data_IF_668197108431
#
_entry.id   IF_668197108431
#
_cell.length_a   1.000
_cell.length_b   1.000
_cell.length_c   1.000
_cell.angle_alpha   90.00
_cell.angle_beta   90.00
_cell.angle_gamma   90.00
#
_symmetry.space_group_name_H-M   'P 1'
#
loop_
_entity.id
_entity.type
_entity.pdbx_description
1 polymer ?
#
# COMPACT_ATOMS: atom_id res chain seq x y z
N UNK A 1 -14.69 18.86 13.59
CA UNK A 1 -15.45 18.78 12.27
C UNK A 1 -14.96 18.13 11.89
N UNK A 2 -15.06 16.82 11.25
CA UNK A 2 -14.90 15.26 10.98
C UNK A 2 -14.84 16.03 9.40
N UNK A 3 -13.63 16.03 8.28
CA UNK A 3 -13.58 16.30 7.00
C UNK A 3 -14.47 14.92 6.69
N UNK A 4 -15.82 14.95 5.73
CA UNK A 4 -16.11 14.35 4.94
C UNK A 4 -15.65 13.29 4.30
N UNK A 5 -15.36 12.16 5.05
CA UNK A 5 -14.12 11.04 4.78
C UNK A 5 -14.22 10.13 3.28
N UNK A 6 -15.19 10.38 2.75
CA UNK A 6 -15.72 9.24 1.88
C UNK A 6 -15.57 9.78 0.82
N UNK A 7 -15.22 9.64 -0.54
CA UNK A 7 -15.47 9.30 -1.84
C UNK A 7 -16.99 9.21 -2.21
N UNK A 8 -17.37 10.46 -2.57
CA UNK A 8 -18.82 10.72 -2.51
C UNK A 8 -19.82 9.77 -4.01
N UNK A 9 -18.64 9.72 -4.77
CA UNK A 9 -18.79 8.59 -5.88
C UNK A 9 -19.26 7.12 -5.89
N UNK A 10 -18.11 6.60 -4.78
CA UNK A 10 -17.40 5.07 -4.29
C UNK A 10 -18.83 4.91 -3.21
N UNK A 11 -19.34 5.45 -2.35
CA UNK A 11 -20.02 5.35 -1.32
C UNK A 11 -20.74 3.84 -1.77
N UNK A 12 -21.71 4.25 -2.33
CA UNK A 12 -22.63 2.61 -2.42
C UNK A 12 -22.10 1.39 -3.03
N UNK A 13 -21.28 1.73 -3.51
CA UNK A 13 -20.47 0.49 -3.77
C UNK A 13 -19.78 -0.04 -2.40
N UNK A 14 -18.88 0.99 -1.73
CA UNK A 14 -17.93 0.40 -0.68
C UNK A 14 -18.65 0.09 0.25
N UNK A 15 -20.17 0.22 0.40
CA UNK A 15 -21.31 0.19 1.62
C UNK A 15 -22.07 -1.13 0.92
N UNK A 16 -22.07 -1.67 -0.26
CA UNK A 16 -22.43 -3.34 -0.82
C UNK A 16 -21.48 -3.68 -0.86
N UNK A 17 -20.24 -3.42 -0.53
CA UNK A 17 -19.22 -4.78 -0.65
C UNK A 17 -18.82 -4.93 0.68
N UNK A 18 -18.77 -3.90 1.91
CA UNK A 18 -18.66 -4.06 3.16
C UNK A 18 -18.45 -5.54 3.56
N UNK A 19 -19.49 -6.52 4.03
CA UNK A 19 -19.97 -7.85 3.86
C UNK A 19 -18.55 -8.81 3.07
N UNK A 20 -18.39 -8.49 2.68
CA UNK A 20 -17.59 -9.35 1.44
C UNK A 20 -16.11 -9.05 1.74
N UNK A 21 -16.07 -7.29 1.52
CA UNK A 21 -14.21 -7.18 2.14
C UNK A 21 -14.06 -7.94 3.47
N UNK A 22 -14.66 -7.24 4.00
CA UNK A 22 -14.90 -8.24 5.74
C UNK A 22 -14.00 -9.74 5.63
N UNK A 23 -14.77 -10.37 5.06
CA UNK A 23 -14.75 -12.25 4.87
C UNK A 23 -13.65 -12.19 3.68
N UNK A 24 -12.56 -11.53 3.05
CA UNK A 24 -11.93 -11.41 1.89
C UNK A 24 -10.68 -10.72 2.14
N UNK A 25 -10.30 -9.92 3.29
CA UNK A 25 -9.43 -9.03 4.19
C UNK A 25 -9.44 -7.93 3.09
N UNK A 26 -10.21 -7.64 2.70
CA UNK A 26 -10.67 -6.08 1.84
C UNK A 26 -10.00 -6.60 0.31
N UNK A 27 -9.94 -7.67 -0.32
CA UNK A 27 -9.61 -7.47 -1.47
C UNK A 27 -10.51 -7.34 -2.54
N UNK A 28 -10.65 -7.57 -3.45
CA UNK A 28 -11.63 -7.58 -4.27
C UNK A 28 -10.93 -8.84 -5.70
N UNK A 29 -12.01 -9.63 -6.03
CA UNK A 29 -11.66 -10.63 -7.33
C UNK A 29 -13.16 -10.49 -7.89
N UNK A 30 -13.10 -10.13 -9.03
CA UNK A 30 -14.40 -10.11 -10.64
C UNK A 30 -14.82 -11.35 -10.39
N UNK A 31 -13.80 -12.36 -10.19
CA UNK A 31 -14.19 -13.61 -10.49
C UNK A 31 -15.41 -14.41 -9.87
N UNK A 32 -15.33 -13.91 -8.26
CA UNK A 32 -16.31 -14.36 -7.36
C UNK A 32 -17.48 -13.44 -7.49
N UNK A 33 -17.94 -12.30 -8.18
CA UNK A 33 -19.55 -11.80 -8.83
C UNK A 33 -19.75 -12.73 -9.92
N UNK A 34 -18.72 -13.28 -11.17
CA UNK A 34 -19.41 -13.43 -11.88
C UNK A 34 -20.00 -15.44 -11.98
N UNK A 35 -19.03 -15.62 -10.42
CA UNK A 35 -19.15 -17.39 -10.26
C UNK A 35 -20.27 -17.28 -8.77
N UNK A 36 -21.56 -17.09 -8.35
CA UNK A 36 -22.04 -16.80 -7.15
C UNK A 36 -22.39 -18.62 -7.19
N UNK A 37 -22.45 -19.01 -7.75
CA UNK A 37 -22.92 -20.86 -7.48
C UNK A 37 -21.45 -21.43 -6.98
N UNK A 38 -20.31 -21.00 -6.95
CA UNK A 38 -19.15 -21.46 -6.08
C UNK A 38 -19.64 -22.02 -5.10
N UNK A 39 -19.87 -24.01 -4.96
CA UNK A 39 -19.68 -25.40 -3.90
C UNK A 39 -18.77 -24.66 -3.00
N UNK A 40 -17.54 -24.22 -3.77
CA UNK A 40 -16.81 -24.36 -2.36
C UNK A 40 -16.74 -22.42 -1.49
N UNK A 41 -17.33 -21.74 -1.80
CA UNK A 41 -17.81 -20.76 -0.98
C UNK A 41 -18.76 -20.99 0.16
N UNK A 42 -18.17 -20.60 1.52
CA UNK A 42 -18.46 -20.65 2.34
C UNK A 42 -20.29 -19.95 2.45
N UNK A 43 -21.62 -19.93 3.08
CA UNK A 43 -22.90 -19.20 3.06
C UNK A 43 -22.85 -18.05 3.68
N UNK A 44 -21.63 -17.61 4.14
CA UNK A 44 -21.58 -16.12 4.37
C UNK A 44 -21.24 -15.62 3.20
N UNK A 45 -20.04 -16.23 2.80
CA UNK A 45 -19.60 -15.22 1.79
C UNK A 45 -20.35 -15.07 0.47
N UNK A 46 -21.03 -16.13 0.09
CA UNK A 46 -22.31 -16.56 -1.06
C UNK A 46 -23.46 -15.01 -0.84
N UNK A 47 -24.01 -15.09 0.49
CA UNK A 47 -24.62 -14.11 0.74
C UNK A 47 -24.27 -12.57 0.29
N UNK A 48 -23.13 -12.61 1.14
CA UNK A 48 -22.03 -11.64 0.88
C UNK A 48 -22.09 -11.00 -0.54
N UNK A 49 -21.61 -11.87 -1.44
CA UNK A 49 -21.57 -11.94 -2.58
C UNK A 49 -22.77 -11.57 -3.49
N UNK A 50 -24.43 -12.23 -3.38
CA UNK A 50 -25.14 -11.93 -3.48
C UNK A 50 -25.85 -10.51 -2.99
N UNK A 51 -25.33 -9.53 -2.02
CA UNK A 51 -25.67 -8.72 -1.56
C UNK A 51 -25.06 -7.42 -2.44
N UNK A 52 -23.88 -7.82 -2.58
CA UNK A 52 -23.05 -6.61 -3.38
C UNK A 52 -23.26 -6.66 -5.30
N UNK A 53 -23.59 -7.64 -5.75
CA UNK A 53 -23.97 -8.12 -6.89
C UNK A 53 -24.36 -6.77 -7.78
N UNK A 54 -25.60 -6.24 -7.42
CA UNK A 54 -26.18 -5.23 -8.10
C UNK A 54 -24.96 -4.00 -8.04
N UNK A 55 -24.56 -3.51 -6.91
CA UNK A 55 -23.77 -2.52 -7.10
C UNK A 55 -22.69 -2.99 -8.02
N UNK A 56 -21.76 -3.90 -8.31
CA UNK A 56 -20.97 -4.52 -8.84
C UNK A 56 -20.70 -4.32 -10.11
N UNK A 57 -22.25 -4.92 -10.20
CA UNK A 57 -22.53 -4.56 -12.41
C UNK A 57 -22.93 -3.48 -12.19
N UNK A 58 -23.41 -2.66 -11.52
CA UNK A 58 -23.86 -1.36 -11.67
C UNK A 58 -22.71 -0.07 -12.05
N UNK A 59 -21.29 -0.52 -10.89
CA UNK A 59 -20.72 0.44 -11.02
C UNK A 59 -19.72 -0.12 -12.29
N UNK A 60 -19.47 -1.55 -12.76
CA UNK A 60 -18.90 -1.84 -13.33
C UNK A 60 -19.22 -1.47 -14.61
N UNK A 61 -20.25 -1.19 -14.95
CA UNK A 61 -20.92 -0.78 -16.13
C UNK A 61 -20.22 0.50 -16.43
N UNK A 62 -20.83 1.63 -15.01
CA UNK A 62 -20.57 2.61 -15.30
C UNK A 62 -18.64 3.21 -15.72
N UNK A 63 -17.82 2.41 -15.37
CA UNK A 63 -16.40 2.28 -15.19
C UNK A 63 -16.22 1.63 -17.02
N UNK A 64 -16.83 0.89 -17.44
CA UNK A 64 -16.37 0.47 -18.56
C UNK A 64 -17.50 0.99 -19.98
N UNK A 65 -17.99 2.09 -19.39
CA UNK A 65 -18.62 3.11 -20.55
C UNK A 65 -17.75 4.50 -20.10
N UNK A 66 -17.07 4.75 -19.09
CA UNK A 66 -16.42 5.79 -18.58
C UNK A 66 -14.78 5.28 -19.87
N UNK A 67 -14.81 4.38 -19.75
CA UNK A 67 -13.61 3.94 -20.28
C UNK A 67 -13.37 4.35 -21.87
N UNK A 68 -14.26 4.43 -22.76
CA UNK A 68 -15.11 4.21 -24.01
C UNK A 68 -15.30 6.29 -24.42
N UNK A 69 -15.47 6.86 -23.27
CA UNK A 69 -15.73 8.05 -23.68
C UNK A 69 -14.24 9.24 -23.92
N UNK A 70 -14.08 10.41 -24.46
CA UNK A 70 -12.94 11.30 -24.97
C UNK A 70 -12.70 11.76 -23.47
N UNK A 71 -11.04 11.92 -23.33
CA UNK A 71 -9.79 12.07 -22.55
C UNK A 71 -10.67 13.08 -21.66
N UNK A 72 -11.26 14.30 -22.11
CA UNK A 72 -12.39 15.60 -21.56
C UNK A 72 -13.59 15.19 -20.19
N UNK A 73 -13.90 14.52 -20.84
CA UNK A 73 -15.38 13.59 -20.47
C UNK A 73 -14.52 12.45 -18.97
N UNK A 74 -13.71 12.21 -19.68
CA UNK A 74 -13.22 11.00 -18.30
C UNK A 74 -12.79 12.28 -17.15
N UNK A 75 -11.82 13.10 -17.33
CA UNK A 75 -11.15 14.15 -16.93
C UNK A 75 -12.24 14.82 -15.93
N UNK A 76 -13.38 15.14 -16.15
CA UNK A 76 -14.55 15.70 -15.64
C UNK A 76 -15.50 14.45 -14.59
N UNK A 77 -15.31 13.36 -14.45
CA UNK A 77 -15.82 12.48 -13.97
C UNK A 77 -15.49 12.35 -12.49
N UNK A 78 -16.29 12.20 -11.45
CA UNK A 78 -16.32 12.24 -10.07
C UNK A 78 -15.34 10.70 -9.73
N UNK A 79 -16.07 9.91 -10.87
CA UNK A 79 -15.76 8.00 -10.01
C UNK A 79 -13.78 8.05 -10.36
N UNK A 80 -13.58 8.89 -11.82
CA UNK A 80 -12.09 8.63 -12.35
C UNK A 80 -11.76 9.68 -11.47
N UNK A 81 -11.79 10.78 -10.85
CA UNK A 81 -10.79 11.40 -9.80
C UNK A 81 -11.04 10.71 -8.46
N UNK A 82 -11.88 9.95 -8.07
CA UNK A 82 -11.80 9.70 -6.68
C UNK A 82 -10.67 8.17 -7.05
N UNK A 83 -11.19 7.72 -8.01
CA UNK A 83 -10.30 6.55 -8.13
C UNK A 83 -8.31 7.01 -7.96
N UNK A 84 -8.20 7.84 -8.86
CA UNK A 84 -6.63 8.35 -8.90
C UNK A 84 -6.35 9.03 -7.26
N UNK A 85 -7.13 9.50 -6.37
CA UNK A 85 -7.28 10.14 -5.01
C UNK A 85 -6.79 8.98 -4.50
N UNK A 86 -7.23 7.49 -4.48
CA UNK A 86 -7.37 6.43 -3.67
C UNK A 86 -6.07 5.56 -4.39
N UNK A 87 -5.64 5.82 -5.72
CA UNK A 87 -4.11 5.04 -6.15
C UNK A 87 -3.63 6.01 -5.11
N UNK A 88 -3.06 7.38 -5.56
CA UNK A 88 -2.22 7.83 -4.68
C UNK A 88 -2.52 7.93 -3.37
N UNK A 89 -3.44 7.65 -2.78
CA UNK A 89 -3.33 7.42 -1.11
C UNK A 89 -2.37 6.03 -0.72
N UNK A 90 -2.91 4.88 -1.79
CA UNK A 90 -2.31 3.63 -1.83
C UNK A 90 -1.08 3.36 -1.81
N UNK A 91 -0.56 4.40 -2.60
CA UNK A 91 0.95 4.50 -3.42
C UNK A 91 1.55 5.22 -2.04
N UNK A 92 1.26 6.28 -1.44
CA UNK A 92 1.89 7.06 -0.77
C UNK A 92 2.36 6.08 0.76
N UNK A 93 0.65 5.48 0.97
CA UNK A 93 0.96 4.49 2.07
C UNK A 93 1.87 3.21 2.38
N UNK A 94 1.64 2.36 0.64
CA UNK A 94 3.07 2.15 0.62
C UNK A 94 4.73 2.14 0.63
N UNK A 95 4.76 3.55 0.54
CA UNK A 95 6.06 4.28 0.17
C UNK A 95 6.44 4.37 1.94
N UNK A 96 5.34 4.90 2.73
CA UNK A 96 5.45 4.81 4.24
C UNK A 96 5.40 3.84 4.85
N UNK A 97 5.54 2.41 4.32
CA UNK A 97 5.28 1.33 5.56
C UNK A 97 6.49 1.10 4.87
N UNK A 98 6.96 1.03 3.27
CA UNK A 98 8.12 0.75 3.14
C UNK A 98 9.46 1.66 3.82
N UNK A 99 9.31 2.62 4.39
CA UNK A 99 9.96 3.80 4.38
C UNK A 99 10.09 3.28 6.32
N UNK A 100 9.39 2.84 6.61
CA UNK A 100 9.52 2.26 8.09
C UNK A 100 9.77 1.30 8.45
N UNK A 101 9.44 -0.09 7.61
CA UNK A 101 10.35 -1.03 7.59
C UNK A 101 11.83 -0.73 7.49
N UNK A 102 12.10 -0.06 6.51
CA UNK A 102 14.17 -0.04 6.02
C UNK A 102 14.43 0.31 7.45
N UNK A 103 13.87 1.48 8.30
CA UNK A 103 14.33 1.91 9.24
C UNK A 103 14.65 1.28 10.72
N UNK A 104 13.25 0.05 10.63
CA UNK A 104 13.83 -0.99 11.38
C UNK A 104 14.62 -1.72 11.21
N UNK A 105 15.01 -2.50 9.82
CA UNK A 105 15.93 -3.17 9.53
C UNK A 105 17.23 -3.05 9.74
N UNK A 106 17.04 -1.74 9.72
CA UNK A 106 18.35 -0.77 9.39
C UNK A 106 18.75 -0.70 11.17
N UNK A 107 18.34 -1.08 12.45
CA UNK A 107 18.12 -1.03 13.61
C UNK A 107 17.79 1.22 14.06
N UNK A 108 18.06 1.58 13.37
CA UNK A 108 17.82 3.13 13.23
C UNK A 108 16.74 3.19 14.27
N UNK A 109 15.69 2.71 13.98
CA UNK A 109 14.12 3.06 14.22
C UNK A 109 14.46 3.26 15.72
N UNK A 110 15.05 2.35 16.59
CA UNK A 110 14.78 1.73 17.77
C UNK A 110 15.85 3.23 18.85
N UNK A 111 16.95 3.91 17.77
CA UNK A 111 17.73 5.05 18.59
C UNK A 111 17.18 5.96 17.60
N UNK A 112 15.98 6.06 17.09
CA UNK A 112 14.96 7.49 17.03
C UNK A 112 14.11 7.84 18.15
N UNK A 113 14.35 7.00 19.60
CA UNK A 113 13.82 7.25 20.48
C UNK A 113 14.20 8.68 21.44
N UNK A 114 15.62 8.48 21.36
CA UNK A 114 16.61 9.61 21.45
C UNK A 114 16.32 10.98 21.32
N UNK A 115 15.89 11.50 22.01
CA UNK A 115 15.47 13.41 21.89
C UNK A 115 14.59 13.64 21.33
N UNK A 116 13.32 12.51 20.88
CA UNK A 116 11.88 13.13 20.79
C UNK A 116 11.05 14.38 21.27
N UNK A 117 12.04 15.05 22.18
CA UNK A 117 11.09 15.99 23.62
C UNK A 117 11.44 17.81 22.51
N UNK A 118 12.07 17.44 21.44
CA UNK A 118 12.08 19.18 20.75
C UNK A 118 10.47 19.56 20.78
N UNK A 119 9.93 20.19 20.69
CA UNK A 119 8.68 20.53 19.87
C UNK A 119 9.07 21.26 18.76
N UNK A 120 9.70 21.23 18.24
CA UNK A 120 9.89 21.87 16.87
C UNK A 120 10.47 20.96 16.05
N UNK A 121 10.38 20.25 16.07
CA UNK A 121 10.82 18.63 15.23
C UNK A 121 9.65 18.53 14.46
N UNK A 122 9.06 18.70 13.57
CA UNK A 122 7.83 18.58 12.75
C UNK A 122 7.96 17.01 12.51
N UNK A 123 6.64 16.76 12.51
CA UNK A 123 5.85 15.17 11.72
C UNK A 123 6.16 14.94 10.26
N UNK A 124 7.04 16.26 9.83
CA UNK A 124 7.16 16.18 8.37
C UNK A 124 8.36 14.94 7.94
N UNK A 125 7.76 13.87 7.97
CA UNK A 125 8.69 12.86 7.33
C UNK A 125 9.19 12.69 5.68
N UNK A 126 8.14 13.57 5.00
CA UNK A 126 7.97 13.55 3.58
C UNK A 126 9.30 14.56 3.31
N UNK A 127 9.83 15.35 4.02
CA UNK A 127 11.32 16.54 3.73
C UNK A 127 12.13 15.44 3.58
N UNK A 128 12.75 14.73 2.50
CA UNK A 128 13.66 14.02 2.30
C UNK A 128 15.41 14.66 1.88
N UNK A 129 15.27 15.85 2.01
CA UNK A 129 16.40 16.62 1.93
C UNK A 129 17.32 16.56 3.43
N UNK A 130 16.51 15.94 4.44
CA UNK A 130 17.03 15.73 5.06
C UNK A 130 17.82 14.19 5.67
N UNK A 131 18.99 14.31 7.02
CA UNK A 131 19.75 13.16 7.27
C UNK A 131 18.77 11.55 7.49
N UNK A 132 19.01 10.57 6.84
CA UNK A 132 18.26 9.39 7.02
C UNK A 132 17.83 9.27 8.82
N UNK A 133 18.60 9.96 9.72
CA UNK A 133 17.93 9.65 11.30
C UNK A 133 17.03 10.10 11.23
N UNK A 134 17.19 11.47 10.79
CA UNK A 134 16.23 12.82 11.21
C UNK A 134 14.80 12.24 10.74
N UNK A 135 15.19 11.68 9.32
CA UNK A 135 13.64 11.07 9.01
C UNK A 135 13.19 9.88 9.81
N UNK A 136 13.82 8.96 10.04
CA UNK A 136 13.70 7.91 11.15
C UNK A 136 13.02 8.68 12.15
N UNK A 137 13.53 9.23 12.31
CA UNK A 137 13.00 10.14 13.74
C UNK A 137 11.52 10.38 13.61
N UNK A 138 11.20 11.41 12.43
CA UNK A 138 10.03 11.94 12.41
C UNK A 138 8.87 10.69 11.80
N UNK A 139 9.37 9.72 10.83
CA UNK A 139 8.69 8.97 10.77
C UNK A 139 8.06 8.03 12.18
N UNK A 140 9.28 7.63 12.95
CA UNK A 140 8.45 7.46 14.36
C UNK A 140 7.79 8.19 15.75
N UNK A 141 7.85 9.72 15.32
CA UNK A 141 7.44 10.83 16.02
C UNK A 141 5.71 10.63 15.52
N UNK A 142 5.54 10.41 14.13
CA UNK A 142 4.75 10.18 13.10
C UNK A 142 3.53 8.80 13.97
N UNK A 143 4.03 7.95 13.90
CA UNK A 143 3.53 6.73 14.66
C UNK A 143 2.84 7.09 16.25
N UNK A 144 4.22 7.48 17.34
CA UNK A 144 3.25 7.77 18.01
C UNK A 144 2.47 8.77 18.15
N UNK A 145 2.33 9.39 16.81
CA UNK A 145 1.37 10.71 17.40
C UNK A 145 -0.23 10.20 16.53
N UNK A 146 -0.09 9.38 15.76
CA UNK A 146 -1.49 8.56 15.63
C UNK A 146 -1.67 7.51 16.69
N UNK A 147 -0.77 7.12 17.80
CA UNK A 147 -1.38 6.36 19.04
C UNK A 147 -1.82 6.86 20.03
N UNK A 148 -1.21 8.23 19.67
CA UNK A 148 -1.63 9.79 21.04
C UNK A 148 -3.28 9.72 20.40
N UNK A 149 -3.42 9.83 19.44
CA UNK A 149 -5.29 10.50 18.96
C UNK A 149 -6.18 9.31 19.01
N UNK A 150 -7.07 9.22 19.94
CA UNK A 150 -8.16 8.29 19.49
C UNK A 150 -8.48 7.86 18.59
N UNK A 151 -8.52 6.90 17.78
CA UNK A 151 -9.07 6.16 16.95
C UNK A 151 -8.30 6.68 15.52
N UNK A 152 -7.42 7.64 15.53
CA UNK A 152 -6.53 8.08 14.29
C UNK A 152 -6.09 6.93 13.27
N UNK A 153 -5.64 6.31 14.35
CA UNK A 153 -4.70 4.96 13.19
C UNK A 153 -6.10 4.27 13.09
N UNK A 154 -7.16 3.65 13.46
CA UNK A 154 -7.83 2.73 13.03
C UNK A 154 -9.38 3.69 11.46
N UNK A 155 -9.00 4.70 12.02
CA UNK A 155 -9.46 5.82 10.78
C UNK A 155 -8.78 5.72 9.64
N UNK A 156 -7.53 5.92 9.66
CA UNK A 156 -6.13 5.79 8.49
C UNK A 156 -6.35 4.99 8.23
N UNK A 157 -6.33 2.86 8.82
CA UNK A 157 -6.63 1.99 8.12
C UNK A 157 -7.76 1.61 7.64
N UNK A 158 -8.80 2.04 8.15
CA UNK A 158 -10.29 2.03 7.13
C UNK A 158 -10.21 2.93 6.01
N UNK A 159 -10.08 4.15 5.91
CA UNK A 159 -9.90 4.84 4.45
C UNK A 159 -8.88 4.23 3.53
N UNK A 160 -7.69 3.77 4.25
CA UNK A 160 -6.66 3.02 3.45
C UNK A 160 -7.60 1.63 2.78
N UNK A 161 -8.03 0.93 3.51
CA UNK A 161 -8.16 -0.29 3.41
C UNK A 161 -9.97 0.02 2.11
N UNK A 162 -10.86 1.23 2.33
CA UNK A 162 -11.58 1.53 1.28
C UNK A 162 -10.82 2.01 -0.17
N UNK A 163 -9.57 2.68 0.00
CA UNK A 163 -8.94 2.98 -1.32
C UNK A 163 -8.38 2.00 -2.12
N UNK A 164 -7.86 0.92 -1.22
CA UNK A 164 -7.63 -0.43 -1.70
C UNK A 164 -8.53 -1.32 -2.73
N UNK A 165 -9.63 -0.89 -2.07
CA UNK A 165 -10.88 -2.05 -2.57
C UNK A 165 -11.25 -1.31 -3.66
N UNK A 166 -11.14 0.25 -3.62
CA UNK A 166 -11.97 0.81 -4.91
C UNK A 166 -10.67 0.95 -6.26
N UNK A 167 -9.22 0.71 -5.76
CA UNK A 167 -8.66 0.45 -6.84
C UNK A 167 -8.68 -0.76 -7.39
N UNK A 168 -8.49 -1.79 -6.22
CA UNK A 168 -8.60 -3.25 -7.40
C UNK A 168 -10.13 -3.14 -7.92
N UNK A 169 -11.37 -2.66 -7.72
CA UNK A 169 -12.21 -2.60 -7.99
C UNK A 169 -11.98 -2.57 -9.69
N UNK A 170 -11.69 -0.94 -9.61
CA UNK A 170 -11.81 -0.42 -10.96
C UNK A 170 -10.22 -1.16 -11.71
N UNK A 171 -9.80 -1.81 -11.45
CA UNK A 171 -8.28 -2.12 -12.17
C UNK A 171 -8.85 -3.55 -12.81
N UNK A 172 -9.61 -4.28 -12.29
CA UNK A 172 -10.61 -5.37 -12.49
C UNK A 172 -11.59 -5.42 -13.49
N UNK A 173 -12.16 -3.80 -14.06
CA UNK A 173 -13.02 -3.50 -14.63
C UNK A 173 -12.27 -2.30 -15.60
N UNK A 174 -10.71 -2.51 -16.19
CA UNK A 174 -10.45 -1.94 -17.07
C UNK A 174 -9.94 -0.88 -17.26
N UNK A 175 -9.61 -0.04 -16.00
CA UNK A 175 -8.89 1.15 -15.44
C UNK A 175 -7.49 0.90 -15.47
N UNK A 176 -6.66 1.43 -16.04
CA UNK A 176 -5.27 1.44 -15.91
C UNK A 176 -4.90 2.22 -14.40
N UNK A 177 -3.52 0.94 -14.15
CA UNK A 177 -2.84 1.85 -13.08
C UNK A 177 -2.07 3.16 -13.40
N UNK A 178 -2.38 4.40 -12.94
CA UNK A 178 -1.68 5.56 -12.89
C UNK A 178 -0.26 5.57 -12.27
N UNK A 179 1.06 5.76 -12.53
CA UNK A 179 1.93 6.09 -12.07
C UNK A 179 2.29 7.30 -11.10
N UNK A 180 2.29 7.51 -9.62
CA UNK A 180 2.08 8.65 -9.04
C UNK A 180 3.42 9.26 -8.65
N UNK A 181 4.40 10.25 -9.68
CA UNK A 181 5.52 10.73 -9.42
C UNK A 181 5.85 11.02 -8.44
N UNK A 182 4.99 11.72 -7.56
CA UNK A 182 4.98 11.85 -6.15
C UNK A 182 5.80 11.02 -5.37
N UNK A 183 4.71 9.87 -4.95
CA UNK A 183 5.00 8.51 -4.53
C UNK A 183 6.68 8.14 -5.07
N UNK A 184 6.73 8.04 -6.26
CA UNK A 184 7.96 7.04 -7.17
C UNK A 184 8.92 7.84 -6.40
N UNK A 185 9.18 9.67 -6.54
CA UNK A 185 10.28 10.35 -6.05
C UNK A 185 10.86 10.11 -4.65
N UNK A 186 9.48 10.09 -3.98
CA UNK A 186 9.55 9.85 -2.63
C UNK A 186 10.19 8.69 -1.85
N UNK A 187 10.08 7.60 -2.71
CA UNK A 187 11.04 6.23 -2.66
C UNK A 187 12.41 6.17 -2.97
N UNK A 188 12.49 7.13 -4.57
CA UNK A 188 13.83 7.34 -4.94
C UNK A 188 14.54 7.84 -4.08
N UNK A 189 14.07 9.30 -3.49
CA UNK A 189 14.81 9.97 -2.49
C UNK A 189 15.34 9.53 -1.09
N UNK A 190 14.24 8.50 -0.43
CA UNK A 190 14.40 7.69 0.57
C UNK A 190 15.54 6.77 0.19
N UNK A 191 15.81 6.52 -0.60
CA UNK A 191 16.24 5.27 -1.11
C UNK A 191 17.89 5.73 -1.23
N UNK A 192 18.14 7.36 -1.80
CA UNK A 192 19.20 7.83 -1.80
C UNK A 192 19.44 8.03 -0.73
N UNK A 193 18.96 8.90 0.59
CA UNK A 193 19.26 8.77 1.51
C UNK A 193 19.90 7.64 2.04
N UNK A 194 19.39 6.62 1.97
CA UNK A 194 19.84 5.49 2.75
C UNK A 194 20.81 5.29 2.20
N UNK A 195 21.23 4.92 0.80
CA UNK A 195 22.89 4.73 0.22
C UNK A 195 23.70 5.82 1.42
N UNK A 196 23.16 7.22 1.02
CA UNK A 196 24.12 8.30 1.40
C UNK A 196 24.50 7.23 3.24
N UNK A 197 23.82 7.28 4.23
CA UNK A 197 23.67 6.70 5.54
C UNK A 197 24.93 5.69 5.36
N UNK A 198 24.57 4.62 4.72
CA UNK A 198 25.17 3.21 5.02
C UNK A 198 26.43 3.23 4.68
N UNK A 199 27.21 4.40 3.75
CA UNK A 199 28.06 4.96 3.27
C UNK A 199 28.73 3.67 2.01
N UNK A 200 29.71 3.24 1.64
CA UNK A 200 29.91 2.19 0.68
C UNK A 200 29.72 0.60 0.79
N UNK A 201 29.17 0.61 2.37
CA UNK A 201 28.85 -0.84 2.66
C UNK A 201 28.09 -2.11 1.54
N UNK A 202 28.83 -3.00 1.01
CA UNK A 202 28.30 -4.11 0.93
C UNK A 202 26.59 -4.75 1.39
N UNK A 203 26.92 -4.79 3.18
CA UNK A 203 25.89 -5.22 3.61
C UNK A 203 24.71 -4.39 3.75
N UNK A 204 24.95 -3.41 3.58
CA UNK A 204 23.95 -2.15 3.64
C UNK A 204 23.06 -2.18 1.97
N UNK A 205 23.53 -2.60 1.42
CA UNK A 205 22.94 -2.52 0.09
C UNK A 205 22.32 -3.65 -0.27
N UNK A 206 22.82 -5.02 0.10
CA UNK A 206 21.93 -6.29 -0.08
C UNK A 206 20.60 -5.97 1.08
N UNK A 207 20.45 -5.43 2.40
CA UNK A 207 19.80 -5.51 2.69
C UNK A 207 18.78 -4.51 2.40
N UNK A 208 19.11 -3.57 1.93
CA UNK A 208 18.04 -2.53 0.97
C UNK A 208 17.56 -2.93 0.19
N UNK A 209 18.08 -4.25 -1.23
CA UNK A 209 17.69 -4.85 -1.93
C UNK A 209 16.44 -5.92 -1.58
N UNK A 210 16.87 -6.46 0.05
CA UNK A 210 16.55 -7.67 0.65
C UNK A 210 14.41 -6.96 0.73
N UNK A 211 14.54 -5.75 1.39
CA UNK A 211 13.77 -5.15 1.82
C UNK A 211 12.86 -4.55 0.86
N UNK A 212 13.34 -4.20 -0.10
CA UNK A 212 12.74 -3.41 -1.45
C UNK A 212 11.84 -4.67 -2.29
N UNK A 213 12.39 -5.75 -1.83
CA UNK A 213 11.32 -6.81 -2.18
C UNK A 213 10.39 -7.39 -1.05
N UNK A 214 10.62 -7.11 -0.35
CA UNK A 214 10.15 -7.87 1.33
C UNK A 214 8.92 -7.13 1.67
N UNK A 215 9.59 -5.56 1.64
CA UNK A 215 8.76 -4.45 2.34
C UNK A 215 7.39 -4.46 1.78
N UNK A 216 7.26 -4.12 0.54
CA UNK A 216 6.11 -3.39 -0.28
C UNK A 216 5.11 -4.16 0.27
N UNK A 217 4.13 -3.89 0.81
CA UNK A 217 2.47 -4.54 0.79
C UNK A 217 2.19 -5.24 -0.19
N UNK A 218 1.68 -6.54 -0.78
CA UNK A 218 0.61 -7.18 -1.25
C UNK A 218 -0.57 -5.89 -1.59
N UNK A 219 -0.73 -5.76 -3.07
CA UNK A 219 -1.44 -5.23 -3.35
C UNK A 219 -1.48 -4.58 -4.64
N UNK A 220 -2.49 -3.38 -5.14
CA UNK A 220 -2.14 -2.94 -6.54
C UNK A 220 -0.62 -2.08 -6.42
N UNK A 221 -0.55 -1.23 -6.04
CA UNK A 221 0.84 -0.81 -5.89
C UNK A 221 1.97 -1.16 -5.77
N UNK A 222 1.62 -2.28 -5.45
CA UNK A 222 3.30 -3.74 -5.35
C UNK A 222 4.15 -3.35 -6.69
N UNK A 223 3.41 -3.75 -7.33
CA UNK A 223 4.04 -4.16 -9.25
C UNK A 223 4.81 -2.83 -9.48
N UNK A 224 4.21 -1.83 -9.76
CA UNK A 224 4.23 -0.22 -10.20
C UNK A 224 5.92 -0.05 -8.73
N UNK A 225 5.63 0.52 -7.67
CA UNK A 225 6.04 0.34 -6.71
C UNK A 225 7.50 -0.75 -6.68
N UNK A 226 7.39 -2.00 -6.56
CA UNK A 226 8.56 -2.69 -7.02
C UNK A 226 9.88 -2.30 -8.68
N UNK A 227 8.65 -2.00 -9.56
CA UNK A 227 9.42 -1.87 -10.93
C UNK A 227 10.63 -0.80 -10.46
N UNK A 228 9.88 0.55 -9.75
CA UNK A 228 10.64 1.76 -9.92
C UNK A 228 11.68 1.63 -8.90
N UNK A 229 11.51 0.78 -7.61
CA UNK A 229 12.46 0.39 -6.79
C UNK A 229 13.61 0.16 -7.75
N UNK A 230 13.42 -1.27 -8.46
CA UNK A 230 14.16 -2.19 -8.86
C UNK A 230 15.41 -1.01 -10.21
N UNK A 231 14.51 -0.73 -10.94
CA UNK A 231 14.69 0.40 -11.79
C UNK A 231 16.02 1.61 -11.15
N UNK A 232 15.61 1.90 -10.10
CA UNK A 232 16.71 2.90 -9.28
C UNK A 232 17.88 2.06 -8.81
N UNK A 233 17.62 0.45 -8.20
CA UNK A 233 19.02 -0.36 -8.27
C UNK A 233 19.68 -0.42 -9.42
N UNK A 234 18.82 -0.49 -10.35
CA UNK A 234 19.99 -1.09 -11.43
C UNK A 234 21.02 0.53 -11.92
N UNK A 235 19.76 1.64 -11.92
CA UNK A 235 20.66 2.29 -12.50
C UNK A 235 21.40 3.24 -11.52
N UNK A 236 22.29 3.06 -10.36
CA UNK A 236 22.80 3.04 -9.28
C UNK A 236 23.70 1.54 -9.06
N UNK A 237 24.90 1.54 -10.16
CA UNK A 237 25.71 0.36 -10.05
C UNK A 237 26.86 0.77 -8.95
N UNK A 238 26.76 1.60 -8.45
CA UNK A 238 28.07 2.29 -7.87
C UNK A 238 27.44 1.88 -6.87
N UNK A 239 25.80 1.97 -6.27
CA UNK A 239 25.60 1.55 -5.32
C UNK A 239 25.78 -0.54 -5.03
N UNK A 240 25.87 -0.84 -6.02
CA UNK A 240 25.68 -2.32 -6.42
C UNK A 240 27.12 -2.60 -6.37
N UNK A 241 28.40 -2.02 -7.00
CA UNK A 241 29.96 -2.64 -6.93
C UNK A 241 30.28 -2.35 -5.25
N UNK A 242 30.04 -1.64 -4.53
CA UNK A 242 30.30 -2.39 -3.21
C UNK A 242 29.62 -3.88 -3.01
N UNK A 243 28.31 -4.29 -3.87
CA UNK A 243 27.77 -5.55 -3.61
C UNK A 243 28.77 -6.70 -4.26
N UNK A 244 29.18 -7.22 -3.81
CA UNK A 244 30.20 -8.11 -4.59
C UNK A 244 29.24 -9.50 -4.96
N UNK A 245 28.85 -9.41 -6.07
CA UNK A 245 27.53 -10.29 -6.44
C UNK A 245 27.43 -10.04 -7.87
N UNK A 246 28.30 -10.65 -8.93
CA UNK A 246 28.28 -10.67 -10.25
C UNK A 246 26.92 -11.73 -11.21
N UNK A 247 26.06 -10.96 -11.72
CA UNK A 247 24.82 -10.78 -11.69
C UNK A 247 24.66 -12.76 -12.24
N UNK A 248 25.18 -13.67 -12.32
CA UNK A 248 25.58 -14.76 -12.48
C UNK A 248 24.58 -16.06 -12.24
N UNK A 249 24.22 -15.81 -10.57
CA UNK A 249 23.74 -17.11 -10.52
C UNK A 249 22.68 -17.08 -9.25
N UNK A 250 21.83 -15.71 -9.30
CA UNK A 250 20.20 -15.85 -8.47
C UNK A 250 19.21 -16.05 -8.86
N UNK A 251 18.66 -17.40 -9.82
CA UNK A 251 17.66 -17.77 -10.67
C UNK A 251 17.06 -18.62 -9.72
N UNK A 252 17.71 -19.12 -8.21
CA UNK A 252 17.40 -20.49 -7.69
C UNK A 252 17.28 -20.62 -6.04
N UNK A 253 16.43 -19.23 -5.15
CA UNK A 253 16.72 -19.16 -3.86
C UNK A 253 15.46 -18.24 -3.54
N UNK A 254 14.05 -18.70 -3.28
CA UNK A 254 13.41 -18.23 -2.55
C UNK A 254 12.40 -19.17 -1.99
N UNK A 255 12.96 -19.28 -0.91
CA UNK A 255 12.60 -19.93 0.15
C UNK A 255 12.68 -19.49 1.43
N UNK A 256 11.05 -18.91 1.75
CA UNK A 256 10.45 -18.66 3.25
C UNK A 256 11.29 -17.70 4.55
N UNK A 257 11.11 -16.50 4.09
CA UNK A 257 10.66 -15.36 5.42
C UNK A 257 9.17 -15.08 5.15
N UNK A 258 8.36 -16.05 5.84
CA UNK A 258 7.10 -15.60 5.97
C UNK A 258 6.55 -14.19 7.19
N UNK A 259 6.49 -13.05 6.31
CA UNK A 259 6.05 -12.18 7.74
C UNK A 259 4.53 -12.30 7.68
N UNK A 260 4.07 -13.16 8.76
CA UNK A 260 2.71 -13.60 9.02
C UNK A 260 2.50 -12.52 10.12
N UNK A 261 1.09 -11.33 9.50
CA UNK A 261 0.96 -10.39 10.06
C UNK A 261 0.61 -9.27 9.03
N UNK A 262 -0.92 -9.01 8.80
CA UNK A 262 -1.86 -9.36 9.16
C UNK A 262 -2.93 -9.91 8.58
N UNK A 263 -3.27 -10.58 9.13
CA UNK A 263 -4.67 -11.18 8.57
C UNK A 263 -5.18 -12.56 9.74
N UNK A 264 -5.22 -12.55 11.03
CA UNK A 264 -5.90 -13.47 12.13
C UNK A 264 -6.35 -12.54 13.37
N UNK A 265 -7.99 -11.89 13.17
CA UNK A 265 -8.58 -11.62 14.85
C UNK A 265 -10.55 -11.41 14.17
N UNK A 266 -10.50 -12.58 13.60
CA UNK A 266 -12.15 -13.03 13.24
C UNK A 266 -12.36 -14.68 13.14
N UNK A 267 -11.70 -15.55 13.49
CA UNK A 267 -12.16 -16.48 13.54
C UNK A 267 -11.56 -18.02 14.72
N UNK A 268 -12.29 -17.49 15.97
CA UNK A 268 -12.25 -18.69 16.95
C UNK A 268 -13.14 -18.61 17.61
N UNK A 269 -14.20 -19.70 17.61
CA UNK A 269 -14.96 -19.85 18.47
C UNK A 269 -16.08 -20.41 17.99
N UNK A 270 -16.98 -21.98 17.09
CA UNK A 270 -17.76 -22.31 17.25
C UNK A 270 -17.47 -23.96 17.14
N UNK A 271 -16.78 -24.40 17.92
CA UNK A 271 -17.32 -25.88 17.71
C UNK A 271 -17.49 -26.69 18.96
N UNK A 272 -18.52 -26.94 19.44
CA UNK A 272 -19.00 -27.44 20.98
C UNK A 272 -20.36 -27.58 20.95
N UNK A 273 -21.10 -28.77 20.41
CA UNK A 273 -22.16 -29.40 20.94
C UNK A 273 -23.30 -29.16 20.17
#
# INVERSE_FOLDING_TARGET
MSAPSSSLAWRELLEALEPYAQLTGWRYDHDDFMRLDDPKASAELRAAREHGVGAVLEFGDALLRLAKEPPAVQAASPLLQEFELAQRKVAREAVYKTMCATCRALGVWEDAGAGLDDPEESCAFQDLTQPFETIARRLKRFEKHLDAVPGAREERERRLLDASLIVEFALEHGFTWSDDEVSSSMLIDFMQRVKEWGGNDVASAESVRALVRGSVPEGPAKEPLQITALKWVEAHPAAAIGIGLTVSALTAAIAGVAIAGIASAASRGNNGR
#
